data_IF_743336190347
#
_entry.id   IF_743336190347
#
_cell.length_a   1.000
_cell.length_b   1.000
_cell.length_c   1.000
_cell.angle_alpha   90.00
_cell.angle_beta   90.00
_cell.angle_gamma   90.00
#
_symmetry.space_group_name_H-M   'P 1'
#
loop_
_entity.id
_entity.type
_entity.pdbx_description
1 polymer ?
#
# COMPACT_ATOMS: atom_id res chain seq x y z
N UNK A 1 -7.38 -15.29 -18.31
CA UNK A 1 -6.29 -15.49 -18.00
C UNK A 1 -6.09 -14.77 -16.32
N UNK A 2 -6.01 -15.74 -15.85
CA UNK A 2 -5.82 -15.21 -14.39
C UNK A 2 -4.29 -14.91 -14.15
N UNK A 3 -3.62 -13.28 -14.39
CA UNK A 3 -2.84 -12.47 -13.96
C UNK A 3 -1.98 -12.84 -12.95
N UNK A 4 -1.06 -13.66 -13.32
CA UNK A 4 -0.01 -14.57 -12.57
C UNK A 4 0.54 -13.44 -11.84
N UNK A 5 0.34 -13.29 -10.42
CA UNK A 5 0.82 -12.25 -9.27
C UNK A 5 2.46 -12.41 -9.47
N UNK A 6 3.14 -11.35 -9.42
CA UNK A 6 4.72 -11.55 -9.33
C UNK A 6 5.10 -12.20 -8.07
N UNK A 7 4.06 -12.15 -7.19
CA UNK A 7 4.62 -12.77 -5.71
C UNK A 7 4.73 -14.26 -6.01
N UNK A 8 3.64 -14.86 -6.65
CA UNK A 8 3.47 -16.51 -6.88
C UNK A 8 4.68 -16.41 -8.35
N UNK A 9 4.94 -15.72 -9.05
CA UNK A 9 6.36 -15.89 -10.07
C UNK A 9 7.58 -16.05 -9.43
N UNK A 10 7.74 -15.52 -8.31
CA UNK A 10 8.87 -15.08 -7.31
C UNK A 10 9.24 -16.65 -6.44
N UNK A 11 8.01 -16.88 -5.75
CA UNK A 11 7.56 -18.12 -5.02
C UNK A 11 7.62 -19.52 -6.34
N UNK A 12 7.19 -19.73 -7.44
CA UNK A 12 7.63 -20.92 -8.03
C UNK A 12 8.94 -21.11 -8.94
N UNK A 13 9.69 -20.03 -8.87
CA UNK A 13 11.16 -19.96 -8.90
C UNK A 13 11.91 -20.33 -7.99
N UNK A 14 11.41 -20.61 -6.95
CA UNK A 14 12.06 -20.91 -5.82
C UNK A 14 13.22 -19.59 -5.27
N UNK A 15 13.21 -18.85 -5.97
CA UNK A 15 13.68 -17.37 -5.02
C UNK A 15 13.27 -16.89 -4.02
N UNK A 16 12.26 -16.94 -3.25
CA UNK A 16 11.53 -16.67 -2.01
C UNK A 16 10.43 -17.68 -1.79
N UNK A 17 10.53 -17.89 -0.31
CA UNK A 17 9.16 -18.42 -0.08
C UNK A 17 8.14 -18.16 0.29
N UNK A 18 6.75 -18.61 0.33
CA UNK A 18 5.67 -17.91 0.93
C UNK A 18 5.60 -17.55 1.57
N UNK A 19 6.80 -17.52 3.08
CA UNK A 19 6.64 -17.26 4.14
C UNK A 19 7.17 -15.48 4.00
N UNK A 20 8.06 -15.06 3.01
CA UNK A 20 8.71 -14.40 2.72
C UNK A 20 8.06 -12.99 1.79
N UNK A 21 6.65 -13.71 0.91
CA UNK A 21 5.82 -13.37 0.57
C UNK A 21 4.99 -12.50 1.59
N UNK A 22 4.64 -13.94 2.89
CA UNK A 22 3.67 -13.53 3.77
C UNK A 22 4.22 -11.95 4.76
N UNK A 23 5.27 -12.25 4.86
CA UNK A 23 6.33 -10.96 5.62
C UNK A 23 6.20 -9.51 4.72
N UNK A 24 6.45 -9.73 3.68
CA UNK A 24 6.40 -8.98 2.79
C UNK A 24 5.35 -7.66 2.73
N UNK A 25 4.17 -8.75 2.11
CA UNK A 25 2.85 -7.85 2.09
C UNK A 25 2.58 -7.17 3.77
N UNK A 26 3.13 -7.93 4.85
CA UNK A 26 2.91 -7.35 6.28
C UNK A 26 3.54 -6.14 6.31
N UNK A 27 4.76 -6.03 5.71
CA UNK A 27 5.81 -4.89 5.95
C UNK A 27 5.02 -3.91 4.73
N UNK A 28 4.11 -4.45 3.65
CA UNK A 28 3.70 -3.00 2.82
C UNK A 28 2.70 -2.74 3.57
N UNK A 29 1.87 -3.35 4.22
CA UNK A 29 0.73 -2.87 5.44
C UNK A 29 1.32 -2.01 6.28
N UNK A 30 1.73 -1.84 7.40
CA UNK A 30 3.18 -1.44 8.03
C UNK A 30 3.50 0.13 7.50
N UNK A 31 3.83 -0.12 6.41
CA UNK A 31 4.81 1.24 5.98
C UNK A 31 4.12 1.88 5.20
N UNK A 32 3.00 1.72 4.62
CA UNK A 32 1.88 2.21 3.90
C UNK A 32 1.33 3.62 4.74
N UNK A 33 1.60 4.80 4.45
CA UNK A 33 1.01 6.33 5.06
C UNK A 33 -0.35 5.88 5.42
N UNK A 34 -0.69 6.48 6.48
CA UNK A 34 -1.75 6.94 6.60
C UNK A 34 -2.68 7.57 6.20
N UNK A 35 -4.05 7.13 5.59
CA UNK A 35 -4.80 8.00 4.85
C UNK A 35 -4.91 9.56 5.38
N UNK A 36 -5.21 10.00 6.72
CA UNK A 36 -4.87 11.44 7.21
C UNK A 36 -3.64 12.08 6.70
N UNK A 37 -2.52 11.52 6.78
CA UNK A 37 -1.21 11.99 6.61
C UNK A 37 -1.10 11.65 5.30
N UNK A 38 -1.62 11.26 4.11
CA UNK A 38 -2.01 11.61 2.55
C UNK A 38 -2.76 12.63 2.55
N UNK A 39 -3.69 12.92 3.54
CA UNK A 39 -4.68 14.21 3.07
C UNK A 39 -3.96 15.24 3.42
N UNK A 40 -3.09 15.44 4.34
CA UNK A 40 -2.05 16.23 4.70
C UNK A 40 -1.62 16.99 3.73
N UNK A 41 -0.52 15.71 3.13
CA UNK A 41 0.54 16.14 2.69
C UNK A 41 -0.40 16.62 0.82
N UNK A 42 -1.26 16.13 0.63
CA UNK A 42 -2.29 16.81 -0.75
C UNK A 42 -3.30 17.67 -0.17
N UNK A 43 -2.91 19.07 0.88
CA UNK A 43 -3.63 19.88 1.21
C UNK A 43 -5.38 19.46 0.92
N UNK A 44 -5.56 18.34 1.49
CA UNK A 44 -7.23 18.07 1.38
C UNK A 44 -7.96 18.22 2.54
N UNK A 45 -7.30 17.90 4.25
CA UNK A 45 -6.98 18.81 4.91
C UNK A 45 -6.30 19.16 5.63
N UNK A 46 -6.55 19.79 6.73
CA UNK A 46 -5.21 21.05 7.26
C UNK A 46 -4.94 19.78 9.06
N UNK A 47 -3.95 20.24 9.36
CA UNK A 47 -3.39 19.63 10.83
C UNK A 47 -4.80 19.70 11.58
N UNK A 48 -5.37 20.79 11.67
CA UNK A 48 -6.52 21.05 12.75
C UNK A 48 -7.68 20.14 12.24
N UNK A 49 -8.17 20.15 11.06
CA UNK A 49 -8.83 19.19 10.77
C UNK A 49 -8.48 17.53 11.22
N UNK A 50 -7.36 17.19 10.51
CA UNK A 50 -6.56 15.61 10.87
C UNK A 50 -6.13 15.45 12.58
N UNK A 51 -6.27 16.28 13.15
CA UNK A 51 -6.50 16.32 14.65
C UNK A 51 -8.21 16.05 15.62
N UNK A 52 -9.17 16.80 14.86
CA UNK A 52 -9.78 16.77 14.94
C UNK A 52 -10.98 15.50 14.75
N UNK A 53 -10.16 14.94 13.77
CA UNK A 53 -10.98 13.89 13.30
C UNK A 53 -10.17 12.42 14.12
N UNK A 54 -9.02 12.76 14.58
CA UNK A 54 -8.44 11.69 15.14
C UNK A 54 -9.23 11.64 16.80
N UNK A 55 -9.42 12.87 17.24
CA UNK A 55 -10.11 12.77 18.60
C UNK A 55 -11.63 12.13 18.86
N UNK A 56 -12.34 12.49 17.54
CA UNK A 56 -13.39 11.96 17.20
C UNK A 56 -13.44 10.00 17.21
N UNK A 57 -12.46 9.74 16.60
CA UNK A 57 -11.55 8.44 16.70
C UNK A 57 -11.90 7.85 17.75
N UNK A 58 -11.03 8.17 18.72
CA UNK A 58 -10.60 7.84 19.83
C UNK A 58 -12.01 7.88 20.84
N UNK A 59 -13.23 8.55 20.61
CA UNK A 59 -14.64 8.71 21.04
C UNK A 59 -15.35 7.52 20.24
N UNK A 60 -15.35 7.59 19.62
CA UNK A 60 -16.41 6.99 18.63
C UNK A 60 -16.17 5.39 18.08
N UNK A 61 -14.61 4.88 17.97
CA UNK A 61 -14.42 3.75 17.16
C UNK A 61 -14.20 3.87 15.55
N UNK A 62 -14.64 5.29 15.29
CA UNK A 62 -15.17 5.08 13.44
C UNK A 62 -14.00 5.52 12.85
N UNK A 63 -14.13 4.70 11.58
CA UNK A 63 -13.30 4.87 10.49
C UNK A 63 -12.43 6.20 10.58
N UNK A 64 -11.32 6.99 10.30
CA UNK A 64 -10.75 8.35 10.16
C UNK A 64 -11.62 8.77 9.05
N UNK A 65 -11.89 8.05 7.71
CA UNK A 65 -12.48 8.57 6.68
C UNK A 65 -14.23 8.63 7.03
N UNK A 66 -14.76 7.82 7.27
CA UNK A 66 -15.79 8.12 8.02
C UNK A 66 -16.20 8.88 8.51
N UNK A 67 -15.55 9.53 9.88
CA UNK A 67 -15.55 10.68 10.68
C UNK A 67 -15.10 12.05 9.90
N UNK A 68 -14.49 11.82 9.19
CA UNK A 68 -13.88 12.89 8.02
C UNK A 68 -15.06 13.57 7.39
N UNK A 69 -16.15 12.04 7.02
CA UNK A 69 -17.21 12.34 6.10
C UNK A 69 -18.00 12.90 6.83
N UNK A 70 -18.12 12.65 8.30
CA UNK A 70 -19.78 12.93 9.24
C UNK A 70 -19.37 14.49 9.46
N UNK A 71 -18.26 14.74 9.46
CA UNK A 71 -17.62 16.24 9.97
C UNK A 71 -17.64 17.23 8.72
N UNK A 72 -17.73 16.71 7.60
CA UNK A 72 -18.06 17.41 6.49
C UNK A 72 -16.52 18.32 5.75
N UNK A 73 -15.51 17.42 6.65
CA UNK A 73 -14.40 17.56 6.09
C UNK A 73 -13.89 17.36 4.17
N UNK A 74 -14.30 15.83 3.94
CA UNK A 74 -14.27 14.92 3.11
C UNK A 74 -15.58 14.64 2.72
N UNK A 75 -15.33 14.54 1.49
CA UNK A 75 -16.29 13.51 0.69
C UNK A 75 -16.46 11.72 0.79
N UNK A 76 -17.20 11.20 0.49
CA UNK A 76 -17.28 9.68 0.35
C UNK A 76 -15.85 9.40 -0.76
N UNK A 77 -16.09 10.38 -1.90
CA UNK A 77 -15.41 10.21 -3.38
C UNK A 77 -13.66 10.92 -3.19
N UNK A 78 -13.74 12.01 -2.12
CA UNK A 78 -12.53 12.38 -1.52
C UNK A 78 -11.39 11.41 -0.78
N UNK A 79 -12.54 10.27 0.55
CA UNK A 79 -12.26 9.18 0.87
C UNK A 79 -11.59 8.28 -0.08
N UNK A 80 -12.53 8.02 -0.78
CA UNK A 80 -12.21 6.87 -2.19
C UNK A 80 -10.54 7.36 -3.04
N UNK A 81 -10.60 8.76 -3.27
CA UNK A 81 -9.21 9.04 -4.22
C UNK A 81 -8.39 8.96 -2.68
N UNK A 82 -8.02 9.07 -1.56
CA UNK A 82 -7.28 9.13 -0.84
C UNK A 82 -6.23 7.62 -0.66
N UNK A 83 -7.79 6.78 -0.73
CA UNK A 83 -8.02 5.34 -0.72
C UNK A 83 -6.61 4.82 -1.65
N UNK A 84 -7.14 5.42 -2.87
CA UNK A 84 -6.28 5.00 -4.29
C UNK A 84 -4.82 5.68 -4.06
N UNK A 85 -4.71 6.53 -3.87
CA UNK A 85 -3.65 7.43 -3.52
C UNK A 85 -2.19 6.31 -2.81
N UNK A 86 -3.02 5.96 -1.48
CA UNK A 86 -2.14 5.27 -0.27
C UNK A 86 -1.97 4.11 -0.76
N UNK A 87 -2.70 3.22 -2.03
CA UNK A 87 -2.58 1.99 -2.67
C UNK A 87 -1.26 2.07 -3.45
N UNK A 88 -1.26 3.36 -3.62
CA UNK A 88 -0.25 3.67 -4.79
C UNK A 88 1.43 3.79 -4.12
N UNK A 89 1.25 4.78 -2.97
CA UNK A 89 2.33 5.71 -1.89
C UNK A 89 2.82 4.44 -1.14
N UNK A 90 2.17 3.20 -1.33
CA UNK A 90 3.14 1.82 -0.45
C UNK A 90 4.33 1.06 -0.90
N UNK A 91 5.43 0.73 -0.47
CA UNK A 91 6.62 0.13 -1.46
C UNK A 91 5.97 -1.35 -2.06
N UNK A 92 6.44 -1.34 -3.51
CA UNK A 92 6.17 -2.34 -4.06
C UNK A 92 6.41 -4.01 -3.46
N UNK A 93 5.79 -5.13 -3.69
CA UNK A 93 6.08 -6.36 -3.29
C UNK A 93 7.54 -6.56 -3.03
N UNK A 94 8.18 -6.13 -4.58
CA UNK A 94 9.72 -6.02 -4.98
C UNK A 94 10.04 -5.27 -3.89
N UNK A 95 10.26 -4.18 -3.52
CA UNK A 95 10.85 -3.16 -2.83
C UNK A 95 10.47 -3.22 -1.27
N UNK A 96 9.59 -4.47 -1.14
CA UNK A 96 9.33 -4.76 0.88
C UNK A 96 10.25 -5.75 0.66
N UNK A 97 10.14 -6.96 -0.04
CA UNK A 97 11.23 -8.41 0.01
C UNK A 97 12.61 -7.91 0.16
N UNK A 98 13.05 -6.74 -0.79
CA UNK A 98 14.53 -6.01 -0.47
C UNK A 98 14.67 -5.37 0.69
N UNK A 99 13.83 -4.46 1.22
CA UNK A 99 13.51 -4.04 2.39
C UNK A 99 13.82 -5.02 3.85
N UNK A 100 13.19 -6.52 3.24
CA UNK A 100 13.36 -7.43 4.15
C UNK A 100 14.32 -8.04 4.74
N UNK A 101 15.31 -7.75 3.38
CA UNK A 101 16.35 -8.50 2.59
C UNK A 101 16.20 -10.26 2.45
N UNK A 102 14.86 -10.20 1.91
CA UNK A 102 14.52 -11.70 1.75
C UNK A 102 15.05 -11.90 0.02
N UNK A 103 15.22 -10.64 -0.55
CA UNK A 103 15.52 -10.69 -1.89
C UNK A 103 16.72 -9.40 -2.37
N UNK A 104 17.75 -9.59 -3.28
CA UNK A 104 18.86 -8.91 -3.25
C UNK A 104 18.25 -7.82 -4.66
N UNK A 105 18.21 -6.22 -4.66
CA UNK A 105 17.72 -5.55 -5.42
C UNK A 105 18.69 -6.01 -6.88
N UNK A 106 19.42 -6.46 -7.46
CA UNK A 106 20.27 -6.90 -8.56
C UNK A 106 18.96 -8.00 -8.68
N UNK A 107 18.68 -8.69 -8.20
CA UNK A 107 17.90 -10.48 -8.26
C UNK A 107 16.69 -9.62 -8.12
N UNK A 108 16.21 -8.74 -7.73
CA UNK A 108 14.68 -8.46 -8.30
C UNK A 108 14.61 -7.63 -9.88
N UNK A 109 15.41 -7.11 -9.92
CA UNK A 109 15.33 -6.20 -11.50
C UNK A 109 15.25 -7.64 -11.99
N UNK A 110 16.20 -8.44 -12.39
CA UNK A 110 16.34 -9.55 -13.02
C UNK A 110 14.69 -10.11 -13.18
N UNK A 111 14.58 -10.63 -12.24
CA UNK A 111 13.77 -11.06 -11.80
C UNK A 111 11.74 -10.51 -12.51
N UNK A 112 11.84 -9.24 -12.58
CA UNK A 112 10.90 -8.10 -12.92
C UNK A 112 11.41 -8.04 -14.46
N UNK A 113 12.40 -7.83 -15.22
CA UNK A 113 12.29 -8.08 -16.40
C UNK A 113 12.59 -9.17 -16.78
N UNK A 114 12.11 -10.49 -16.32
CA UNK A 114 11.86 -11.72 -16.89
C UNK A 114 10.15 -11.95 -16.54
N UNK A 115 9.58 -11.33 -15.51
CA UNK A 115 8.41 -11.29 -15.09
C UNK A 115 7.77 -10.69 -16.31
N UNK A 116 7.91 -9.47 -16.76
CA UNK A 116 7.23 -7.95 -17.33
C UNK A 116 7.57 -8.98 -19.41
N UNK A 117 8.44 -9.72 -19.46
CA UNK A 117 8.31 -10.56 -20.78
C UNK A 117 8.29 -11.59 -21.36
N UNK A 118 7.64 -12.21 -20.24
CA UNK A 118 7.00 -13.59 -19.92
C UNK A 118 5.29 -13.03 -19.98
N UNK A 119 4.50 -11.98 -19.45
CA UNK A 119 3.58 -11.33 -18.66
C UNK A 119 3.05 -10.45 -20.19
N UNK A 120 4.44 -9.50 -20.86
CA UNK A 120 3.82 -8.78 -21.98
C UNK A 120 3.59 -9.60 -23.45
N UNK A 121 3.73 -10.86 -23.51
CA UNK A 121 3.32 -12.25 -24.80
C UNK A 121 2.01 -12.15 -25.02
N UNK A 122 1.44 -11.56 -24.44
CA UNK A 122 -0.71 -11.98 -24.10
C UNK A 122 -1.81 -10.99 -24.88
#
# INVERSE_FOLDING_TARGET
MPSERFGSFLVNRGIVQEEDILAALDYQRKTRPPIGKIALLRKMLTMKQVVKILNEQCDTHKLFGEIAVDLGFLKKEDVRNLLDIQKKEGPLLGDALVALKKLDQQTLERQLEDYFHLVGQG
#
